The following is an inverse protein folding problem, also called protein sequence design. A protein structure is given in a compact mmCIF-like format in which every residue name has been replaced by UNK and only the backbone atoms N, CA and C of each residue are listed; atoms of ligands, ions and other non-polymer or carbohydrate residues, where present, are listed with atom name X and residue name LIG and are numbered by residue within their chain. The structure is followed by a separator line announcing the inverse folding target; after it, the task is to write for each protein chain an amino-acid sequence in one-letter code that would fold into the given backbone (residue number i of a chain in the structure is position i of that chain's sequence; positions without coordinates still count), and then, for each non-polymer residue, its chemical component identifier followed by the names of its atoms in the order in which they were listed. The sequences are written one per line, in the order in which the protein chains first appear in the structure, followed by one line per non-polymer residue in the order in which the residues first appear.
data_IF_707849828106
#
_entry.id   IF_707849828106
#
_cell.length_a   1.000
_cell.length_b   1.000
_cell.length_c   1.000
_cell.angle_alpha   90.00
_cell.angle_beta   90.00
_cell.angle_gamma   90.00
#
_symmetry.space_group_name_H-M   'P 1'
#
loop_
_entity.id
_entity.type
_entity.pdbx_description
1 polymer ?
#
# COMPACT_ATOMS: atom_id res chain seq x y z
N UNK A 1 -3.31 40.73 -10.33
CA UNK A 1 -4.38 40.32 -9.30
C UNK A 1 -3.66 39.29 -8.94
N UNK A 2 -2.87 38.83 -7.78
CA UNK A 2 -2.31 37.33 -7.25
C UNK A 2 -3.29 36.88 -6.83
N UNK A 3 -3.63 35.77 -7.56
CA UNK A 3 -4.73 34.99 -6.94
C UNK A 3 -4.09 34.07 -5.89
N UNK A 4 -4.52 34.35 -4.48
CA UNK A 4 -3.81 33.71 -3.31
C UNK A 4 -3.68 32.54 -3.55
N UNK A 5 -3.30 31.40 -3.90
CA UNK A 5 -2.68 30.53 -4.01
C UNK A 5 -3.03 29.86 -2.66
N UNK A 6 -3.81 29.17 -2.16
CA UNK A 6 -4.05 27.86 -0.59
C UNK A 6 -3.37 26.94 -0.70
N UNK A 7 -1.90 26.92 0.15
CA UNK A 7 -1.44 25.47 0.02
C UNK A 7 -1.77 25.06 1.33
N UNK A 8 -2.53 25.62 1.94
CA UNK A 8 -2.59 24.06 3.36
C UNK A 8 -4.44 24.25 3.32
N UNK A 9 -4.48 22.98 3.34
CA UNK A 9 -5.19 22.28 3.73
C UNK A 9 -6.12 22.69 5.20
N UNK A 10 -7.46 22.73 5.24
CA UNK A 10 -7.92 22.32 6.22
C UNK A 10 -7.94 20.85 7.04
N UNK A 11 -8.07 20.41 8.48
CA UNK A 11 -7.64 19.65 9.21
C UNK A 11 -9.20 19.30 8.75
N UNK A 12 -9.27 17.99 8.28
CA UNK A 12 -10.89 17.18 8.71
C UNK A 12 -11.60 17.17 9.94
N UNK A 13 -12.94 17.98 9.71
CA UNK A 13 -13.76 17.35 10.76
C UNK A 13 -13.68 16.23 11.06
N UNK A 14 -14.51 15.99 12.51
CA UNK A 14 -14.59 14.43 12.93
C UNK A 14 -15.84 13.87 12.75
N UNK A 15 -15.22 12.85 11.75
CA UNK A 15 -17.00 11.93 11.21
C UNK A 15 -16.94 12.40 9.23
N UNK A 16 -15.86 13.53 8.89
CA UNK A 16 -15.79 13.86 7.71
C UNK A 16 -14.95 13.42 6.92
N UNK A 17 -14.79 13.26 5.37
CA UNK A 17 -13.46 13.21 4.53
C UNK A 17 -13.11 14.10 4.31
N UNK A 18 -11.52 13.91 4.17
CA UNK A 18 -10.64 14.88 4.21
C UNK A 18 -11.20 15.16 2.62
N UNK A 19 -10.64 16.92 2.66
CA UNK A 19 -10.81 17.10 1.29
C UNK A 19 -9.57 18.41 1.11
N UNK A 20 -8.74 17.95 0.12
CA UNK A 20 -7.64 18.31 -0.25
C UNK A 20 -7.82 19.53 -1.22
N UNK A 21 -7.26 20.54 -1.21
CA UNK A 21 -6.88 21.88 -2.01
C UNK A 21 -6.62 21.58 -3.36
N UNK A 22 -7.08 21.97 -4.59
CA UNK A 22 -6.58 21.74 -5.86
C UNK A 22 -4.63 21.51 -6.01
N UNK A 23 -4.23 22.21 -5.46
CA UNK A 23 -2.88 21.95 -5.15
C UNK A 23 -2.26 20.59 -5.07
N UNK A 24 -3.08 20.37 -3.79
CA UNK A 24 -2.61 18.91 -2.63
C UNK A 24 -3.01 18.19 -3.79
N UNK A 25 -4.46 17.78 -4.27
CA UNK A 25 -4.70 17.01 -5.38
C UNK A 25 -3.66 16.62 -6.64
N UNK A 26 -3.23 17.60 -7.11
CA UNK A 26 -2.42 17.49 -8.27
C UNK A 26 -1.08 16.93 -7.62
N UNK A 27 -0.44 17.29 -6.35
CA UNK A 27 0.64 16.56 -6.02
C UNK A 27 0.38 15.32 -5.64
N UNK A 28 -0.65 14.95 -5.39
CA UNK A 28 -1.30 13.55 -4.98
C UNK A 28 -1.34 12.79 -6.79
N UNK A 29 -1.27 13.51 -7.46
CA UNK A 29 -1.44 12.67 -8.76
C UNK A 29 0.01 12.45 -9.01
N UNK A 30 0.70 13.81 -9.04
CA UNK A 30 1.73 13.48 -9.82
C UNK A 30 2.77 12.49 -8.87
N UNK A 31 2.78 12.71 -7.20
CA UNK A 31 3.58 11.18 -6.56
C UNK A 31 3.08 10.03 -7.08
N UNK A 32 1.78 9.56 -7.37
CA UNK A 32 1.36 8.28 -7.60
C UNK A 32 1.50 7.98 -8.92
N UNK A 33 0.68 8.77 -10.24
CA UNK A 33 0.91 8.45 -11.49
C UNK A 33 2.02 7.52 -12.23
N UNK A 34 3.42 8.12 -11.51
CA UNK A 34 4.22 7.61 -12.20
C UNK A 34 4.74 6.66 -11.85
N UNK A 35 4.38 5.85 -10.66
CA UNK A 35 4.86 4.40 -10.04
C UNK A 35 4.01 3.30 -10.82
N UNK A 36 2.89 3.72 -11.73
CA UNK A 36 1.79 3.01 -12.14
C UNK A 36 3.08 2.10 -13.48
N UNK A 37 3.22 2.54 -14.10
CA UNK A 37 4.39 2.06 -15.34
C UNK A 37 5.64 1.74 -15.03
N UNK A 38 6.18 2.06 -13.21
CA UNK A 38 7.46 1.22 -13.01
C UNK A 38 6.91 -0.16 -12.04
N UNK A 39 5.50 0.21 -11.51
CA UNK A 39 4.72 -1.12 -11.38
C UNK A 39 4.58 -2.27 -12.66
N UNK A 40 4.37 -1.61 -13.48
CA UNK A 40 4.24 -3.00 -14.73
C UNK A 40 5.95 -3.47 -15.07
N UNK A 41 6.60 -2.40 -14.56
CA UNK A 41 7.91 -3.18 -14.99
C UNK A 41 8.28 -3.91 -14.58
N UNK A 42 8.45 -3.43 -13.31
CA UNK A 42 8.67 -4.40 -11.93
C UNK A 42 8.19 -5.54 -11.79
N UNK A 43 6.60 -6.08 -12.26
CA UNK A 43 6.09 -7.26 -12.09
C UNK A 43 6.34 -7.99 -13.32
N UNK A 44 6.76 -7.34 -14.78
CA UNK A 44 7.31 -8.22 -15.67
C UNK A 44 8.87 -9.09 -15.87
N UNK A 45 9.52 -7.60 -14.79
CA UNK A 45 10.95 -8.25 -14.14
C UNK A 45 10.58 -9.22 -13.26
N UNK A 46 10.14 -9.19 -12.36
CA UNK A 46 9.74 -10.22 -11.15
C UNK A 46 8.98 -11.79 -12.14
N UNK A 47 8.31 -11.79 -12.68
CA UNK A 47 7.49 -12.66 -13.70
C UNK A 47 8.71 -13.60 -14.43
N UNK A 48 9.92 -13.04 -15.23
CA UNK A 48 10.86 -13.31 -15.97
C UNK A 48 12.22 -13.51 -15.05
N UNK A 49 12.11 -13.76 -13.88
CA UNK A 49 12.86 -14.31 -13.04
C UNK A 49 12.09 -15.33 -12.17
N UNK A 50 11.00 -15.65 -12.56
CA UNK A 50 10.24 -16.79 -11.35
C UNK A 50 10.73 -18.27 -12.47
N UNK A 51 11.01 -19.00 -12.34
CA UNK A 51 11.92 -20.41 -12.56
C UNK A 51 10.68 -21.76 -12.33
N UNK A 52 9.84 -21.57 -10.75
CA UNK A 52 9.14 -22.30 -10.60
C UNK A 52 8.02 -21.93 -10.73
N UNK A 53 6.57 -22.74 -10.48
CA UNK A 53 5.01 -22.19 -10.29
C UNK A 53 5.04 -21.66 -9.18
N UNK A 54 5.54 -21.72 -8.17
CA UNK A 54 5.90 -21.18 -6.83
C UNK A 54 5.84 -19.63 -7.04
N UNK A 55 6.84 -19.42 -7.83
CA UNK A 55 8.07 -17.90 -7.87
C UNK A 55 6.82 -17.42 -9.23
N UNK A 56 5.95 -17.93 -10.12
CA UNK A 56 5.45 -17.22 -10.45
C UNK A 56 3.88 -16.92 -9.95
N UNK A 57 3.13 -17.59 -9.22
CA UNK A 57 2.62 -17.03 -8.38
C UNK A 57 2.54 -15.85 -7.58
N UNK A 58 4.09 -15.55 -6.56
CA UNK A 58 4.30 -14.94 -5.90
C UNK A 58 4.92 -13.32 -6.62
N UNK A 59 5.17 -13.48 -7.91
CA UNK A 59 5.27 -12.18 -8.92
C UNK A 59 4.39 -12.09 -8.96
N UNK A 60 2.72 -12.72 -9.60
CA UNK A 60 2.35 -12.32 -9.95
C UNK A 60 1.34 -11.94 -9.01
N UNK A 61 0.76 -12.39 -7.81
CA UNK A 61 0.12 -11.44 -6.87
C UNK A 61 0.74 -10.44 -6.30
N UNK A 62 2.18 -10.40 -6.49
CA UNK A 62 2.97 -9.19 -5.58
C UNK A 62 2.62 -7.96 -6.62
N UNK A 63 3.13 -8.23 -8.10
CA UNK A 63 3.67 -7.20 -9.15
C UNK A 63 2.11 -6.30 -9.52
N UNK A 64 1.07 -7.85 -9.19
CA UNK A 64 -0.39 -7.03 -10.20
C UNK A 64 -0.59 -6.14 -8.34
N UNK A 65 -0.56 -6.49 -7.24
CA UNK A 65 -0.87 -5.76 -6.22
C UNK A 65 -0.49 -4.28 -5.86
N UNK A 66 0.73 -4.28 -6.60
CA UNK A 66 2.11 -2.76 -6.77
C UNK A 66 1.15 -2.36 -7.64
N UNK A 67 0.42 -2.58 -8.85
CA UNK A 67 0.21 -1.67 -9.88
C UNK A 67 -1.14 -1.63 -9.64
N UNK A 68 -2.30 -2.52 -9.38
CA UNK A 68 -2.99 -2.13 -8.19
C UNK A 68 -3.01 -0.90 -7.55
N UNK A 69 -2.40 -0.79 -6.61
CA UNK A 69 -2.35 -0.05 -5.27
C UNK A 69 -1.93 1.44 -5.90
N UNK A 70 -1.08 1.80 -7.18
CA UNK A 70 -1.10 3.28 -7.38
C UNK A 70 -1.79 3.45 -8.54
N UNK A 71 -2.75 2.94 -8.85
CA UNK A 71 -3.88 3.13 -10.49
C UNK A 71 -5.01 3.77 -9.76
N UNK A 72 -5.32 2.46 -8.43
CA UNK A 72 -6.84 2.85 -7.95
C UNK A 72 -6.09 4.27 -6.97
N UNK A 73 -5.20 4.18 -6.41
CA UNK A 73 -5.22 6.07 -5.99
C UNK A 73 -4.57 7.13 -6.98
N UNK A 74 -4.14 6.58 -8.00
CA UNK A 74 -4.31 7.59 -9.08
C UNK A 74 -5.80 7.98 -10.33
N UNK A 75 -6.49 7.16 -9.95
CA UNK A 75 -7.61 7.06 -10.94
C UNK A 75 -8.48 7.72 -9.99
N UNK A 76 -8.49 7.60 -8.72
CA UNK A 76 -9.57 8.51 -7.49
C UNK A 76 -8.88 9.90 -7.39
N UNK A 77 -7.59 10.38 -7.40
CA UNK A 77 -6.82 11.51 -7.33
C UNK A 77 -7.54 12.41 -8.72
N UNK A 78 -6.81 11.65 -9.79
CA UNK A 78 -7.08 12.44 -10.70
C UNK A 78 -8.94 12.39 -10.89
N UNK A 79 -9.50 11.70 -10.66
CA UNK A 79 -11.07 11.88 -10.53
C UNK A 79 -11.11 13.32 -9.71
N UNK A 80 -10.84 13.17 -8.52
CA UNK A 80 -11.44 14.31 -7.45
C UNK A 80 -10.57 15.71 -8.31
N UNK A 81 -9.80 15.60 -8.74
CA UNK A 81 -9.05 16.66 -9.77
C UNK A 81 -10.53 17.62 -10.45
N UNK A 82 -10.95 16.77 -11.39
CA UNK A 82 -12.19 17.64 -11.64
C UNK A 82 -13.34 16.96 -11.42
N UNK A 83 -13.60 16.41 -10.75
CA UNK A 83 -15.11 16.14 -9.48
C UNK A 83 -15.45 16.15 -8.21
N UNK A 84 -15.72 17.02 -7.84
CA UNK A 84 -15.89 17.28 -6.28
C UNK A 84 -16.62 15.94 -5.69
N UNK A 85 -17.56 15.47 -5.85
CA UNK A 85 -18.79 14.55 -5.45
C UNK A 85 -19.14 13.91 -6.22
N UNK A 86 -19.91 12.50 -6.11
CA UNK A 86 -20.41 11.76 -6.49
C UNK A 86 -20.49 10.38 -6.31
N UNK A 87 -21.50 9.02 -7.10
CA UNK A 87 -21.41 8.16 -6.49
C UNK A 87 -19.68 7.24 -7.11
N UNK A 88 -19.50 7.69 -8.10
CA UNK A 88 -18.38 7.31 -8.69
C UNK A 88 -16.92 7.69 -7.89
N UNK A 89 -17.49 8.63 -7.43
CA UNK A 89 -16.00 9.57 -6.32
C UNK A 89 -15.82 8.35 -5.32
N UNK A 90 -17.03 8.02 -4.87
CA UNK A 90 -17.06 7.49 -3.50
C UNK A 90 -17.10 6.07 -3.53
N UNK A 91 -17.18 5.57 -4.99
CA UNK A 91 -16.52 3.68 -5.16
C UNK A 91 -15.53 4.45 -5.32
N UNK A 92 -14.45 4.80 -5.65
CA UNK A 92 -13.17 4.84 -6.10
C UNK A 92 -12.21 5.15 -4.77
N UNK A 93 -12.94 5.76 -4.01
CA UNK A 93 -12.38 6.34 -2.84
C UNK A 93 -12.63 5.10 -1.95
N UNK A 94 -13.37 3.65 -1.99
CA UNK A 94 -13.28 2.78 -1.52
C UNK A 94 -12.57 1.62 -2.23
N UNK A 95 -12.28 1.63 -3.63
CA UNK A 95 -11.20 1.03 -4.29
C UNK A 95 -9.72 1.47 -3.77
N UNK A 96 -9.40 2.78 -3.44
CA UNK A 96 -8.26 3.30 -2.93
C UNK A 96 -8.16 2.58 -1.92
N UNK A 97 -9.14 2.66 -0.36
CA UNK A 97 -8.73 2.08 0.88
C UNK A 97 -8.75 0.77 0.52
N UNK A 98 -9.20 0.09 0.08
CA UNK A 98 -9.79 -1.87 0.01
C UNK A 98 -8.02 -2.09 -0.69
N UNK A 99 -7.53 -1.61 -1.75
CA UNK A 99 -6.30 -1.88 -2.46
C UNK A 99 -4.91 -2.16 -1.42
N UNK A 100 -5.32 -1.44 -0.23
CA UNK A 100 -4.15 -1.26 1.18
C UNK A 100 -4.22 -2.51 1.70
N UNK A 101 -5.30 -3.14 2.05
CA UNK A 101 -5.33 -4.16 2.58
C UNK A 101 -4.81 -5.15 1.45
N UNK A 102 -5.41 -5.33 0.77
CA UNK A 102 -5.17 -6.72 -0.91
C UNK A 102 -3.67 -6.50 -0.66
N UNK A 103 -3.32 -5.02 -0.66
CA UNK A 103 -1.49 -4.79 -1.49
C UNK A 103 -0.87 -5.66 0.22
N UNK A 104 -1.11 -5.08 1.49
CA UNK A 104 -0.27 -5.40 2.69
C UNK A 104 -0.20 -7.10 2.87
N UNK A 105 -1.36 -8.18 2.11
CA UNK A 105 -1.28 -9.21 2.39
C UNK A 105 -0.62 -9.53 0.95
N UNK A 106 -0.58 -9.17 -0.45
CA UNK A 106 0.38 -9.32 -1.28
C UNK A 106 1.76 -9.26 -1.18
N UNK A 107 2.14 -8.23 -0.26
CA UNK A 107 3.79 -7.99 -0.22
C UNK A 107 4.40 -9.24 1.13
N UNK A 108 3.75 -9.83 1.53
CA UNK A 108 3.74 -10.90 2.58
C UNK A 108 3.64 -12.49 1.79
N UNK A 109 2.90 -12.65 0.69
CA UNK A 109 2.79 -13.71 -0.12
C UNK A 109 4.57 -14.11 -0.51
N UNK A 110 5.33 -13.37 -0.78
CA UNK A 110 6.78 -13.87 -1.46
C UNK A 110 6.97 -14.61 -0.44
N UNK A 111 7.28 -13.73 0.52
CA UNK A 111 7.78 -14.31 2.08
C UNK A 111 7.39 -15.25 2.21
N UNK A 112 6.24 -15.42 2.28
CA UNK A 112 5.15 -16.99 2.95
C UNK A 112 5.35 -18.05 2.29
N UNK A 113 5.48 -17.67 1.04
CA UNK A 113 5.06 -18.79 0.12
C UNK A 113 6.57 -19.29 -0.10
N UNK A 114 7.69 -18.34 -0.60
CA UNK A 114 9.22 -19.17 -1.36
C UNK A 114 10.05 -19.12 -0.05
N UNK A 115 9.91 -18.72 1.51
CA UNK A 115 11.02 -19.27 1.76
C UNK A 115 10.39 -20.48 2.96
N UNK A 116 11.62 -21.22 3.23
CA UNK A 116 11.43 -21.97 4.36
C UNK A 116 11.14 -21.53 5.42
N UNK A 117 10.29 -22.64 6.23
CA UNK A 117 10.01 -22.20 7.70
C UNK A 117 9.56 -23.63 8.36
N UNK A 118 10.13 -23.57 9.84
CA UNK A 118 9.83 -24.37 11.06
C UNK A 118 8.17 -24.71 10.58
N UNK A 119 7.95 -26.26 10.36
CA UNK A 119 6.81 -26.69 10.60
C UNK A 119 6.11 -26.15 9.31
N UNK A 120 4.62 -25.83 9.27
CA UNK A 120 3.60 -25.15 8.65
C UNK A 120 3.50 -23.69 9.02
N UNK A 121 4.17 -22.99 9.49
CA UNK A 121 4.66 -21.45 9.49
C UNK A 121 4.30 -20.50 8.44
N UNK A 122 4.96 -20.76 7.48
CA UNK A 122 4.37 -19.94 6.46
C UNK A 122 3.29 -20.06 5.85
N UNK A 123 2.54 -21.08 5.69
CA UNK A 123 1.45 -21.48 5.06
C UNK A 123 0.33 -20.71 5.71
N UNK A 124 0.24 -21.43 7.09
CA UNK A 124 -0.55 -21.17 8.25
C UNK A 124 -0.62 -19.28 8.33
N UNK A 125 0.68 -18.87 8.55
CA UNK A 125 0.62 -17.19 8.33
C UNK A 125 0.08 -16.48 6.96
N UNK A 126 0.04 -17.84 5.72
CA UNK A 126 -0.02 -16.76 4.41
C UNK A 126 -2.05 -16.81 4.22
N UNK A 127 -2.53 -18.00 4.77
CA UNK A 127 -4.04 -17.84 4.76
C UNK A 127 -4.43 -16.89 5.88
N UNK A 128 -3.95 -16.82 7.15
CA UNK A 128 -4.04 -15.87 7.79
C UNK A 128 -4.39 -14.30 7.95
N UNK A 129 -2.87 -14.11 7.10
CA UNK A 129 -2.87 -12.54 6.07
C UNK A 129 -4.16 -12.26 5.30
N UNK A 130 -4.76 -13.24 4.55
CA UNK A 130 -5.70 -13.30 3.23
C UNK A 130 -6.79 -13.33 3.76
N UNK A 131 -7.31 -13.66 4.70
CA UNK A 131 -7.93 -13.74 5.38
C UNK A 131 -8.24 -12.56 5.97
N UNK A 132 -7.52 -11.65 7.32
CA UNK A 132 -7.71 -10.81 8.12
C UNK A 132 -7.52 -9.77 6.44
N UNK A 133 -7.02 -9.93 5.46
CA UNK A 133 -7.30 -8.90 4.22
C UNK A 133 -8.50 -8.92 4.33
N UNK A 134 -9.43 -9.56 3.38
CA UNK A 134 -10.52 -9.93 3.38
C UNK A 134 -11.51 -9.47 4.33
N UNK A 135 -10.87 -9.48 5.51
CA UNK A 135 -12.07 -8.65 6.86
C UNK A 135 -11.93 -7.17 6.59
N UNK A 136 -10.59 -6.72 6.21
CA UNK A 136 -10.55 -5.49 6.33
C UNK A 136 -10.76 -4.57 5.14
N UNK A 137 -10.99 -5.40 4.27
CA UNK A 137 -11.42 -4.98 2.95
C UNK A 137 -13.06 -5.36 3.14
N UNK A 138 -13.80 -5.96 3.42
CA UNK A 138 -15.10 -5.67 4.08
C UNK A 138 -15.41 -4.79 5.20
N UNK A 139 -14.58 -4.54 5.89
CA UNK A 139 -14.46 -3.53 7.12
C UNK A 139 -14.52 -1.70 6.48
N UNK A 140 -13.70 -1.86 5.45
CA UNK A 140 -13.13 -0.20 4.47
C UNK A 140 -14.82 -0.38 3.99
N UNK A 141 -15.40 -1.18 3.00
CA UNK A 141 -16.88 -1.35 2.88
C UNK A 141 -17.88 -0.83 3.26
N UNK A 142 -17.97 -1.35 4.20
CA UNK A 142 -18.78 -0.64 5.24
C UNK A 142 -19.15 0.46 6.06
N UNK A 143 -17.67 0.75 6.77
CA UNK A 143 -17.59 1.72 7.45
C UNK A 143 -16.76 2.88 7.31
N UNK A 144 -16.85 3.10 5.37
CA UNK A 144 -16.34 4.16 4.41
C UNK A 144 -16.36 5.29 5.78
N UNK A 145 -15.28 6.37 5.93
CA UNK A 145 -15.08 7.42 6.47
C UNK A 145 -15.73 7.67 7.64
N UNK A 146 -16.07 7.01 8.66
CA UNK A 146 -16.75 6.58 10.00
C UNK A 146 -15.68 6.40 10.91
N UNK A 147 -14.86 5.23 10.96
CA UNK A 147 -14.19 4.96 11.99
C UNK A 147 -12.55 5.49 11.33
N UNK A 148 -11.76 5.98 11.14
CA UNK A 148 -10.09 5.86 10.67
C UNK A 148 -9.73 5.67 11.18
N UNK A 149 -9.92 5.85 12.71
CA UNK A 149 -8.73 5.56 13.45
C UNK A 149 -8.47 3.66 13.69
N UNK A 150 -10.08 3.16 13.35
CA UNK A 150 -10.07 1.51 13.32
C UNK A 150 -9.37 0.92 12.25
N UNK A 151 -9.31 1.70 11.39
CA UNK A 151 -8.95 1.36 9.52
C UNK A 151 -7.47 1.30 9.77
N UNK A 152 -7.05 2.55 10.59
CA UNK A 152 -5.42 2.34 10.73
C UNK A 152 -5.01 1.32 11.57
N UNK A 153 -5.60 1.20 12.56
CA UNK A 153 -5.39 -0.22 13.50
C UNK A 153 -5.21 -1.36 12.60
N UNK A 154 -6.13 -1.26 11.68
CA UNK A 154 -6.44 -2.89 10.65
C UNK A 154 -5.47 -2.96 10.16
N UNK A 155 -4.96 -2.06 9.04
CA UNK A 155 -3.95 -2.11 8.25
C UNK A 155 -2.81 -2.19 8.96
N UNK A 156 -2.63 -1.88 10.35
CA UNK A 156 -1.12 -2.03 11.08
C UNK A 156 -0.95 -3.31 11.59
N UNK A 157 -2.45 -4.00 12.04
CA UNK A 157 -2.34 -5.25 12.88
C UNK A 157 -2.33 -6.56 11.43
N UNK A 158 -2.84 -6.03 10.46
CA UNK A 158 -2.50 -6.85 8.83
C UNK A 158 -0.97 -6.73 8.80
N UNK A 159 -0.20 -5.72 8.76
CA UNK A 159 1.25 -5.19 8.42
C UNK A 159 1.76 -5.82 9.08
N UNK A 160 1.57 -5.73 10.86
CA UNK A 160 2.52 -5.85 12.15
C UNK A 160 2.92 -7.58 12.46
N UNK A 161 1.57 -7.93 12.99
CA UNK A 161 1.34 -9.28 13.52
C UNK A 161 1.89 -10.36 12.82
N UNK A 162 1.81 -10.46 11.33
CA UNK A 162 2.29 -11.98 10.12
C UNK A 162 4.03 -12.11 10.74
N UNK A 163 4.95 -10.55 10.81
CA UNK A 163 6.11 -10.65 11.32
C UNK A 163 6.85 -11.36 11.91
N UNK A 164 5.71 -11.73 13.07
CA UNK A 164 6.26 -13.08 13.83
C UNK A 164 6.43 -14.07 13.58
N UNK A 165 5.92 -14.43 12.41
CA UNK A 165 6.15 -15.67 11.72
C UNK A 165 7.73 -15.95 11.14
N UNK A 166 8.43 -14.86 10.73
CA UNK A 166 9.33 -14.85 10.89
C UNK A 166 10.46 -15.39 11.31
N UNK A 167 10.30 -15.22 12.86
CA UNK A 167 11.14 -15.91 13.59
C UNK A 167 11.24 -17.51 13.50
N UNK A 168 10.47 -17.68 12.83
CA UNK A 168 10.24 -19.33 12.54
C UNK A 168 11.09 -19.17 11.07
N UNK A 169 11.10 -18.84 10.18
CA UNK A 169 12.08 -18.61 8.84
C UNK A 169 13.41 -19.13 8.96
N UNK A 170 13.90 -20.20 7.94
CA UNK A 170 15.46 -20.38 8.38
C UNK A 170 16.23 -19.78 7.72
N UNK A 171 15.90 -19.00 6.61
CA UNK A 171 17.09 -18.52 5.73
C UNK A 171 16.16 -16.70 6.07
N UNK A 172 17.18 -15.88 6.43
CA UNK A 172 16.67 -14.56 6.86
C UNK A 172 17.10 -13.43 5.96
N UNK A 173 17.97 -13.86 4.69
CA UNK A 173 18.61 -12.77 3.66
C UNK A 173 17.48 -12.17 3.25
N UNK A 174 17.71 -10.67 3.23
CA UNK A 174 16.85 -9.84 2.57
C UNK A 174 15.47 -9.14 3.53
N UNK A 175 15.44 -10.25 4.80
CA UNK A 175 15.04 -9.32 5.97
C UNK A 175 15.15 -7.75 6.43
N UNK A 176 16.08 -7.48 6.43
CA UNK A 176 17.10 -6.17 6.90
C UNK A 176 16.15 -5.26 6.15
N UNK A 177 16.34 -5.73 4.14
CA UNK A 177 15.78 -4.51 3.51
C UNK A 177 14.37 -4.52 3.46
N UNK A 178 13.59 -5.58 3.41
CA UNK A 178 12.01 -5.90 3.74
C UNK A 178 11.62 -4.61 4.80
N UNK A 179 12.43 -4.86 6.16
CA UNK A 179 12.28 -4.15 7.78
C UNK A 179 12.42 -2.81 7.28
N UNK A 180 13.28 -2.81 6.80
CA UNK A 180 14.06 -0.91 6.29
C UNK A 180 12.48 -0.41 5.41
N UNK A 181 12.17 -0.96 4.47
CA UNK A 181 10.52 -1.28 3.87
C UNK A 181 9.46 -0.36 4.55
N UNK A 182 9.48 -1.53 5.46
CA UNK A 182 8.28 -1.58 6.36
C UNK A 182 8.50 -0.19 7.67
N UNK A 183 9.60 0.29 8.17
CA UNK A 183 10.31 1.14 8.87
C UNK A 183 9.61 3.08 8.07
N UNK A 184 10.30 2.78 6.82
CA UNK A 184 9.60 3.66 5.81
C UNK A 184 8.43 4.10 5.77
N UNK A 185 7.40 2.52 5.55
CA UNK A 185 6.13 2.65 5.86
C UNK A 185 5.89 3.77 6.98
N UNK A 186 6.08 2.92 7.67
CA UNK A 186 5.39 3.51 9.32
C UNK A 186 6.07 4.72 9.48
N UNK A 187 6.46 5.53 9.41
CA UNK A 187 7.66 6.89 9.68
C UNK A 187 6.35 7.81 8.41
N UNK A 188 5.90 7.39 7.49
CA UNK A 188 4.75 7.93 5.79
C UNK A 188 3.64 7.73 6.76
N UNK A 189 3.30 7.38 8.25
CA UNK A 189 2.02 6.79 8.78
C UNK A 189 2.00 8.28 9.60
N UNK A 190 3.00 8.75 9.87
CA UNK A 190 3.21 10.23 10.45
C UNK A 190 2.34 11.43 9.67
N UNK A 191 2.96 11.54 8.49
CA UNK A 191 2.17 12.29 7.45
C UNK A 191 1.40 12.04 7.06
N UNK A 192 0.60 11.01 6.68
CA UNK A 192 -0.62 10.49 6.50
C UNK A 192 -1.81 11.29 7.92
N UNK A 193 -1.26 11.49 9.03
CA UNK A 193 -2.20 11.59 10.26
C UNK A 193 -2.34 13.24 10.45
N UNK A 194 -0.96 14.09 9.96
CA UNK A 194 -0.85 15.20 9.72
C UNK A 194 -1.44 16.35 8.25
N UNK A 195 -2.26 14.51 7.69
CA UNK A 195 -2.91 15.53 6.88
C UNK A 195 -3.89 17.19 6.96
N UNK A 196 -3.94 17.78 6.75
CA UNK A 196 -4.76 19.53 6.90
C UNK A 196 -3.66 20.25 8.22
N UNK A 197 -2.70 19.45 8.29
CA UNK A 197 -2.08 20.23 9.83
C UNK A 197 -0.12 20.68 8.40
N UNK A 198 0.37 20.05 8.09
CA UNK A 198 1.10 20.04 7.27
C UNK A 198 0.58 19.95 5.39
N UNK A 199 1.14 21.47 5.04
CA UNK A 199 1.09 21.09 3.88
C UNK A 199 1.32 20.47 2.77
N UNK A 200 0.64 19.90 1.69
CA UNK A 200 1.49 18.77 1.03
C UNK A 200 1.34 17.04 1.86
N UNK A 201 0.94 17.16 3.30
CA UNK A 201 1.54 15.89 3.84
C UNK A 201 0.83 14.33 3.47
N UNK A 202 -0.41 14.45 2.89
CA UNK A 202 -0.85 13.18 1.80
C UNK A 202 0.62 13.19 0.60
N UNK A 203 0.86 13.87 -0.45
CA UNK A 203 1.52 13.53 -1.44
C UNK A 203 2.80 13.41 -0.93
N UNK A 204 3.37 13.80 0.44
CA UNK A 204 4.81 13.52 1.42
C UNK A 204 4.06 11.79 1.71
N UNK A 205 3.30 11.37 2.43
CA UNK A 205 2.79 10.42 2.43
C UNK A 205 3.34 9.10 0.63
N UNK A 206 2.59 9.58 0.07
CA UNK A 206 2.53 8.88 -1.44
C UNK A 206 3.89 8.64 -1.36
N UNK A 207 5.45 9.44 -1.43
CA UNK A 207 6.14 9.67 -1.77
C UNK A 207 7.02 8.04 -0.60
N UNK A 208 6.81 8.24 0.56
CA UNK A 208 6.59 7.15 1.29
C UNK A 208 6.88 5.67 1.20
N UNK A 209 5.16 5.68 0.93
CA UNK A 209 4.61 4.50 -0.04
C UNK A 209 5.24 3.67 -1.00
N UNK A 210 5.98 4.76 -2.08
CA UNK A 210 6.96 4.55 -3.01
C UNK A 210 7.69 4.14 -2.66
N UNK A 211 8.71 5.11 -2.25
CA UNK A 211 9.54 4.16 -1.44
C UNK A 211 9.84 3.22 -0.41
N UNK A 212 9.04 2.83 0.10
CA UNK A 212 9.08 1.47 0.81
C UNK A 212 8.54 0.46 -0.17
N UNK A 213 7.69 0.35 -0.53
CA UNK A 213 7.54 -0.64 -2.11
C UNK A 213 8.49 -0.51 -2.83
N UNK A 214 9.12 0.07 -3.17
CA UNK A 214 10.72 -0.07 -4.04
C UNK A 214 11.53 -0.55 -3.42
N UNK A 215 11.65 -0.37 -1.63
CA UNK A 215 12.63 -1.23 -0.93
C UNK A 215 11.78 -2.89 -0.68
N UNK A 216 10.54 -3.36 -0.60
CA UNK A 216 10.45 -4.57 -0.62
C UNK A 216 10.63 -5.09 -1.39
N UNK A 217 9.93 -4.27 -2.52
CA UNK A 217 10.35 -4.93 -4.28
C UNK A 217 11.27 -5.47 -4.59
N UNK A 218 12.41 -4.98 -4.03
CA UNK A 218 13.80 -4.57 -4.13
C UNK A 218 14.25 -6.06 -3.74
N UNK A 219 13.81 -6.26 -2.47
CA UNK A 219 14.00 -7.34 -1.22
C UNK A 219 13.48 -8.72 -1.93
N UNK A 220 12.33 -8.97 -2.13
CA UNK A 220 11.83 -9.86 -3.13
C UNK A 220 12.63 -10.40 -4.37
N UNK A 221 13.32 -9.01 -5.53
CA UNK A 221 13.26 -9.25 -6.82
C UNK A 221 14.84 -10.14 -6.20
N UNK A 222 15.44 -9.57 -5.56
CA UNK A 222 16.86 -9.40 -5.18
C UNK A 222 17.03 -11.27 -4.27
N UNK A 223 16.22 -11.43 -3.77
CA UNK A 223 16.56 -12.59 -2.14
C UNK A 223 15.79 -13.91 -2.28
N UNK A 224 14.56 -13.54 -3.10
CA UNK A 224 13.50 -14.52 -3.12
C UNK A 224 13.18 -15.22 -4.85
N UNK A 225 13.58 -14.53 -5.68
CA UNK A 225 13.74 -15.17 -6.95
C UNK A 225 15.16 -15.87 -7.45
N UNK A 226 14.92 -16.98 -8.05
CA UNK A 226 16.27 -17.29 -8.83
C UNK A 226 16.50 -16.08 -10.31
N UNK A 227 17.69 -16.29 -10.31
CA UNK A 227 18.36 -15.98 -11.93
C UNK A 227 19.01 -17.18 -12.66
#
# INVERSE_FOLDING_TARGET
MCRHVRWKNEPALPGKAYCPTTIEQLANCISHLPCIPFGVIGMLRLYSKADTYSESIAAIVYGFAIISLFLASSVFHVFCLFHSKGRLRDTLQVCDRIVICLFIAASYTPWLLLRDFHASWGLTTLWSVWIAAILGCAFEYVYVDRFKSVELMIYLAISVLPAYSFFYMHERSGLPMMMMGAFVYLSGVIFFKLDGRIPLAHAIWHCFVFIATFLQYSAVETFLLTD
#
